data_IF_564478823459
#
_entry.id   IF_564478823459
#
_cell.length_a   1.000
_cell.length_b   1.000
_cell.length_c   1.000
_cell.angle_alpha   90.00
_cell.angle_beta   90.00
_cell.angle_gamma   90.00
#
_symmetry.space_group_name_H-M   'P 1'
#
loop_
_entity.id
_entity.type
_entity.pdbx_description
1 polymer ?
#
# COMPACT_ATOMS: atom_id res chain seq x y z
N UNK A 1 -1.74 -18.23 86.96
CA UNK A 1 -2.34 -17.22 86.78
C UNK A 1 -1.76 -16.29 85.35
N UNK A 2 -2.08 -16.17 84.26
CA UNK A 2 -1.24 -16.20 82.82
C UNK A 2 -1.14 -15.00 82.91
N UNK A 3 -0.09 -14.62 82.05
CA UNK A 3 0.18 -12.93 81.18
C UNK A 3 1.31 -13.63 79.84
N UNK A 4 0.92 -14.34 78.53
CA UNK A 4 1.77 -13.95 77.63
C UNK A 4 1.90 -12.68 76.97
N UNK A 5 2.93 -12.39 77.01
CA UNK A 5 3.72 -11.12 76.36
C UNK A 5 3.65 -11.65 74.56
N UNK A 6 2.91 -11.38 73.58
CA UNK A 6 3.12 -11.54 72.63
C UNK A 6 3.35 -10.33 72.00
N UNK A 7 5.62 -10.52 71.18
CA UNK A 7 5.76 -9.28 70.46
C UNK A 7 5.49 -9.69 68.81
N UNK A 8 4.91 -8.68 68.43
CA UNK A 8 4.70 -8.17 66.63
C UNK A 8 6.40 -7.63 66.43
N UNK A 9 6.10 -9.06 65.09
CA UNK A 9 7.40 -8.23 64.11
C UNK A 9 6.44 -7.93 63.44
N UNK A 10 6.08 -7.09 62.69
CA UNK A 10 5.97 -5.74 61.74
C UNK A 10 6.81 -6.48 60.59
N UNK A 11 7.01 -7.69 59.57
CA UNK A 11 7.67 -7.73 58.50
C UNK A 11 7.26 -6.26 57.63
N UNK A 12 7.83 -5.73 56.99
CA UNK A 12 7.84 -4.49 55.82
C UNK A 12 8.14 -4.97 54.59
N UNK A 13 6.85 -5.57 53.91
CA UNK A 13 7.27 -6.16 52.69
C UNK A 13 7.66 -5.18 51.86
N UNK A 14 8.64 -4.87 51.38
CA UNK A 14 9.21 -4.37 50.29
C UNK A 14 8.84 -4.44 48.99
N UNK A 15 7.52 -3.98 48.47
CA UNK A 15 6.91 -4.37 47.12
C UNK A 15 7.90 -4.20 46.52
N UNK A 16 8.73 -5.03 45.59
CA UNK A 16 9.44 -4.74 44.06
C UNK A 16 8.59 -3.82 43.05
N UNK A 17 9.38 -2.68 42.36
CA UNK A 17 8.65 -2.20 41.56
C UNK A 17 7.99 -3.42 40.52
N UNK A 18 6.75 -3.56 39.89
CA UNK A 18 6.39 -4.41 39.20
C UNK A 18 6.69 -3.44 37.59
N UNK A 19 7.96 -4.19 36.97
CA UNK A 19 8.24 -3.61 35.80
C UNK A 19 7.26 -4.55 34.94
N UNK A 20 6.41 -3.63 34.58
CA UNK A 20 5.27 -3.93 33.87
C UNK A 20 6.24 -4.55 31.97
N UNK A 21 6.15 -5.70 31.41
CA UNK A 21 6.56 -6.08 30.67
C UNK A 21 6.27 -4.64 29.57
N UNK A 22 6.87 -4.08 29.15
CA UNK A 22 7.56 -3.29 28.43
C UNK A 22 7.17 -3.40 26.88
N UNK A 23 5.82 -4.19 26.80
CA UNK A 23 5.09 -4.63 25.24
C UNK A 23 5.29 -4.07 24.08
N UNK A 24 6.06 -2.80 23.84
CA UNK A 24 6.30 -2.00 22.85
C UNK A 24 6.76 -2.73 21.73
N UNK A 25 6.18 -3.58 21.15
CA UNK A 25 6.73 -4.71 19.96
C UNK A 25 6.30 -3.79 18.66
N UNK A 26 4.75 -3.39 18.83
CA UNK A 26 4.87 -3.02 17.39
C UNK A 26 5.19 -1.42 17.24
N UNK A 27 5.29 -0.88 18.28
CA UNK A 27 5.91 0.35 18.31
C UNK A 27 7.52 1.11 17.87
N UNK A 28 7.97 -0.74 18.46
CA UNK A 28 9.49 -0.87 17.83
C UNK A 28 9.77 -1.26 16.93
N UNK A 29 8.71 -1.61 16.32
CA UNK A 29 8.82 -2.44 15.08
C UNK A 29 8.28 -1.48 13.50
N UNK A 30 7.76 -0.39 14.20
CA UNK A 30 6.80 0.52 13.26
C UNK A 30 7.79 1.06 13.20
N UNK A 31 9.09 1.97 14.60
CA UNK A 31 9.73 2.78 14.25
C UNK A 31 11.24 2.59 13.24
N UNK A 32 11.12 1.56 13.01
CA UNK A 32 12.27 0.31 11.96
C UNK A 32 12.07 0.36 10.62
N UNK A 33 10.80 1.16 10.32
CA UNK A 33 10.08 0.25 8.98
C UNK A 33 10.99 1.55 8.11
N UNK A 34 11.41 1.09 7.08
CA UNK A 34 12.48 2.22 5.66
C UNK A 34 11.74 1.75 4.57
N UNK A 35 10.73 1.11 4.02
CA UNK A 35 10.05 1.07 2.97
C UNK A 35 8.70 0.16 3.40
N UNK A 36 7.55 0.35 2.21
CA UNK A 36 6.69 0.01 2.05
C UNK A 36 7.00 -1.71 1.33
N UNK A 37 6.20 -2.35 0.84
CA UNK A 37 6.13 -3.45 -0.25
C UNK A 37 5.05 -3.57 -0.96
N UNK A 38 5.70 -3.58 -2.61
CA UNK A 38 4.03 -4.04 -2.98
C UNK A 38 4.62 -5.31 -3.70
N UNK A 39 3.64 -5.94 -3.64
CA UNK A 39 3.07 -7.19 -4.29
C UNK A 39 2.56 -7.38 -5.44
N UNK A 40 3.39 -8.32 -6.84
CA UNK A 40 2.20 -8.67 -8.10
C UNK A 40 1.99 -7.06 -8.64
N UNK A 41 2.48 -6.09 -8.59
CA UNK A 41 2.59 -4.67 -9.30
C UNK A 41 1.84 -4.89 -10.93
N UNK A 42 0.72 -5.01 -11.47
CA UNK A 42 0.33 -5.31 -12.49
C UNK A 42 -0.53 -3.59 -13.13
N UNK A 43 0.55 -3.54 -14.46
CA UNK A 43 -0.24 -2.29 -14.98
C UNK A 43 -0.13 -2.98 -16.41
N UNK A 44 -1.29 -2.69 -17.34
CA UNK A 44 -1.61 -3.00 -18.45
C UNK A 44 -2.82 -1.93 -18.67
N UNK A 45 -3.54 -1.99 -20.30
CA UNK A 45 -3.55 -1.01 -21.00
C UNK A 45 -4.41 -1.50 -22.55
N UNK A 46 -5.31 -1.14 -22.90
CA UNK A 46 -5.68 -1.61 -23.96
C UNK A 46 -6.16 0.00 -24.79
N UNK A 47 -5.95 0.39 -26.16
CA UNK A 47 -6.16 1.01 -26.70
C UNK A 47 -7.26 0.33 -27.75
N UNK A 48 -8.49 0.67 -28.06
CA UNK A 48 -9.29 -0.05 -29.39
C UNK A 48 -10.17 0.97 -29.98
N UNK A 49 -10.03 1.27 -31.05
CA UNK A 49 -10.35 2.27 -32.27
C UNK A 49 -10.87 1.90 -33.07
N UNK A 50 -12.08 1.76 -33.09
CA UNK A 50 -13.46 1.23 -34.08
C UNK A 50 -13.61 2.54 -35.21
N UNK A 51 -13.03 3.22 -34.91
CA UNK A 51 -12.26 4.41 -36.24
C UNK A 51 -10.91 4.62 -35.91
N UNK A 52 -10.68 5.69 -36.86
CA UNK A 52 -9.05 6.27 -36.81
C UNK A 52 -9.51 7.75 -35.59
N UNK A 53 -10.45 7.90 -35.36
CA UNK A 53 -11.22 9.15 -34.48
C UNK A 53 -11.91 8.54 -33.40
N UNK A 54 -12.27 7.76 -33.23
CA UNK A 54 -13.42 7.00 -31.52
C UNK A 54 -11.81 6.05 -31.20
N UNK A 55 -12.19 6.25 -29.99
CA UNK A 55 -11.24 5.41 -29.33
C UNK A 55 -11.84 5.11 -27.86
N UNK A 56 -11.60 3.70 -27.60
CA UNK A 56 -12.16 3.24 -26.19
C UNK A 56 -11.00 2.46 -25.56
N UNK A 57 -10.35 3.59 -25.23
CA UNK A 57 -9.18 2.95 -23.93
C UNK A 57 -9.38 2.92 -22.74
N UNK A 58 -8.46 1.69 -21.86
CA UNK A 58 -8.31 1.69 -20.61
C UNK A 58 -7.13 1.66 -19.95
N UNK A 59 -6.48 2.06 -19.22
CA UNK A 59 -5.37 1.82 -18.43
C UNK A 59 -5.91 0.64 -16.53
N UNK A 60 -4.76 0.03 -16.45
CA UNK A 60 -5.58 -0.78 -14.88
C UNK A 60 -4.13 -0.97 -14.71
N UNK A 61 -4.19 -0.36 -12.74
CA UNK A 61 -3.24 -0.99 -12.10
C UNK A 61 -3.77 -1.93 -11.10
N UNK A 62 -3.01 -3.18 -10.42
CA UNK A 62 -3.21 -3.89 -9.28
C UNK A 62 -2.24 -4.28 -8.84
N UNK A 63 -1.90 -4.18 -7.24
CA UNK A 63 -0.84 -4.63 -6.58
C UNK A 63 -1.60 -4.69 -4.87
N UNK A 64 -0.86 -5.43 -4.25
CA UNK A 64 -0.69 -5.70 -2.82
C UNK A 64 0.17 -4.99 -1.95
N UNK A 65 -0.33 -4.43 -1.06
CA UNK A 65 0.69 -3.43 -0.47
C UNK A 65 0.45 -4.09 1.02
N UNK A 66 2.04 -4.03 1.12
CA UNK A 66 1.81 -5.03 2.58
C UNK A 66 3.29 -4.06 3.32
N UNK A 67 3.21 -4.21 4.71
CA UNK A 67 4.06 -3.25 5.56
C UNK A 67 4.88 -4.22 6.76
N UNK A 68 6.08 -4.23 6.81
CA UNK A 68 6.50 -5.00 7.61
C UNK A 68 6.56 -5.24 9.32
N UNK A 69 5.99 -3.81 9.30
CA UNK A 69 5.39 -3.31 10.82
C UNK A 69 4.07 -3.77 11.63
N UNK A 70 3.31 -4.42 10.24
CA UNK A 70 1.85 -4.85 10.94
C UNK A 70 1.56 -6.00 10.31
N UNK A 71 0.58 -7.26 10.46
CA UNK A 71 0.49 -8.15 10.08
C UNK A 71 -1.03 -8.76 8.75
N UNK A 72 -1.56 -7.40 8.48
CA UNK A 72 -2.11 -7.06 7.21
C UNK A 72 -1.50 -6.09 5.96
N UNK A 73 -2.45 -6.69 5.21
CA UNK A 73 -2.07 -5.79 3.65
C UNK A 73 -3.19 -5.58 2.97
N UNK A 74 -3.41 -4.62 1.72
CA UNK A 74 -4.18 -4.09 1.62
C UNK A 74 -4.13 -4.58 0.04
N UNK A 75 -5.42 -4.16 -0.68
CA UNK A 75 -5.51 -4.50 -2.29
C UNK A 75 -5.46 -3.30 -2.98
N UNK A 76 -4.64 -2.70 -3.40
CA UNK A 76 -4.50 -1.73 -4.35
C UNK A 76 -4.47 -1.70 -5.89
N UNK A 77 -5.75 -1.33 -6.28
CA UNK A 77 -6.46 -1.06 -8.06
C UNK A 77 -6.88 0.50 -8.16
N UNK A 78 -7.03 0.60 -9.33
CA UNK A 78 -7.35 1.94 -10.35
C UNK A 78 -7.77 1.09 -11.78
N UNK A 79 -8.50 1.69 -12.33
CA UNK A 79 -9.08 2.14 -13.58
C UNK A 79 -8.76 3.20 -14.25
N UNK A 80 -8.54 3.73 -15.12
CA UNK A 80 -8.47 5.13 -15.91
C UNK A 80 -8.58 4.75 -17.42
N UNK A 81 -9.50 6.16 -17.93
CA UNK A 81 -9.73 6.22 -19.62
C UNK A 81 -9.52 7.97 -19.52
N UNK A 82 -8.27 8.26 -19.12
CA UNK A 82 -7.58 9.60 -19.57
C UNK A 82 -7.07 9.71 -20.91
N UNK A 83 -6.96 10.25 -21.26
CA UNK A 83 -6.51 10.53 -23.06
C UNK A 83 -5.06 10.90 -22.70
N UNK A 84 -4.39 10.52 -24.10
CA UNK A 84 -2.75 10.23 -23.77
C UNK A 84 -1.71 9.22 -23.53
N UNK A 85 -2.42 9.13 -22.02
CA UNK A 85 -1.95 7.58 -20.39
C UNK A 85 -3.22 7.98 -19.72
N UNK A 86 -3.27 6.61 -19.11
CA UNK A 86 -4.27 6.96 -17.91
C UNK A 86 -3.77 7.06 -16.37
N UNK A 87 -2.41 7.31 -16.11
CA UNK A 87 -2.11 7.06 -14.87
C UNK A 87 -0.97 8.89 -14.70
N UNK A 88 -1.09 9.63 -14.27
CA UNK A 88 -0.05 10.81 -14.37
C UNK A 88 0.39 11.17 -12.94
N UNK A 89 0.19 10.68 -11.85
CA UNK A 89 0.26 10.50 -10.34
C UNK A 89 -0.09 11.85 -9.37
N UNK A 90 -1.08 12.25 -10.36
CA UNK A 90 -1.50 13.41 -9.47
C UNK A 90 -3.27 12.70 -9.03
N UNK A 91 -3.62 11.55 -8.48
CA UNK A 91 -4.57 11.08 -8.11
C UNK A 91 -4.72 10.08 -7.08
N UNK A 92 -4.58 10.23 -6.08
CA UNK A 92 -4.94 8.97 -5.15
C UNK A 92 -5.91 8.61 -5.15
N UNK A 93 -5.56 6.77 -5.47
CA UNK A 93 -6.20 6.15 -5.10
C UNK A 93 -6.36 5.23 -4.04
N UNK A 94 -7.85 5.04 -3.13
CA UNK A 94 -7.78 4.24 -2.08
C UNK A 94 -8.18 2.97 -2.30
N UNK A 95 -6.64 2.26 -1.40
CA UNK A 95 -6.79 0.94 -1.24
C UNK A 95 -8.10 0.14 -1.11
N UNK A 96 -8.32 -0.92 -0.88
CA UNK A 96 -9.33 -2.10 0.11
C UNK A 96 -8.51 -3.14 1.02
N UNK A 97 -9.38 -2.89 2.04
CA UNK A 97 -8.93 -3.51 3.15
C UNK A 97 -9.10 -5.46 3.18
N UNK A 98 -8.96 -5.91 4.14
CA UNK A 98 -9.45 -7.54 3.98
C UNK A 98 -10.46 -7.59 3.47
N UNK A 99 -11.40 -6.74 4.49
CA UNK A 99 -12.64 -7.15 4.04
C UNK A 99 -13.27 -6.22 2.37
N UNK A 100 -12.18 -5.96 1.92
CA UNK A 100 -12.62 -5.33 0.44
C UNK A 100 -13.31 -4.24 0.83
N UNK A 101 -13.36 -2.96 1.66
CA UNK A 101 -13.69 -2.00 1.76
C UNK A 101 -12.88 -1.03 1.27
N UNK A 102 -13.49 0.34 0.89
CA UNK A 102 -11.97 1.00 0.18
C UNK A 102 -11.59 2.15 1.61
N UNK A 103 -10.04 2.23 1.71
CA UNK A 103 -9.68 2.79 3.24
C UNK A 103 -8.70 3.95 2.15
N UNK A 104 -8.69 5.01 3.61
CA UNK A 104 -7.71 5.70 3.78
C UNK A 104 -6.83 5.67 3.97
N UNK A 105 -6.65 4.65 4.91
CA UNK A 105 -5.26 4.13 5.64
C UNK A 105 -4.30 3.74 4.76
N UNK A 106 -4.52 3.45 3.68
CA UNK A 106 -3.52 2.86 2.37
C UNK A 106 -4.15 3.41 1.19
N UNK A 107 -3.26 4.45 0.34
CA UNK A 107 -3.96 5.19 -0.90
C UNK A 107 -2.39 4.89 -1.98
N UNK A 108 -2.55 4.92 -2.85
CA UNK A 108 -1.55 5.27 -3.73
C UNK A 108 -1.32 6.12 -5.26
N UNK A 109 -0.71 6.67 -5.89
CA UNK A 109 -0.72 7.31 -7.06
C UNK A 109 0.20 6.87 -7.93
N UNK A 110 -0.24 6.34 -8.99
CA UNK A 110 0.96 5.97 -10.45
C UNK A 110 1.25 6.90 -11.32
N UNK A 111 2.41 7.30 -12.11
CA UNK A 111 2.89 8.06 -13.10
C UNK A 111 3.45 7.06 -13.98
N UNK A 112 2.06 6.56 -14.91
CA UNK A 112 3.12 6.02 -16.30
C UNK A 112 4.37 6.44 -17.21
N UNK A 113 4.14 8.19 -17.39
CA UNK A 113 5.24 8.31 -17.91
C UNK A 113 6.71 8.44 -17.25
N UNK A 114 6.24 8.20 -15.78
CA UNK A 114 7.73 8.34 -15.03
C UNK A 114 7.61 6.98 -14.16
N UNK A 115 7.12 5.84 -14.92
CA UNK A 115 7.04 4.65 -14.14
C UNK A 115 7.51 4.67 -12.43
N UNK A 116 6.56 5.80 -11.57
CA UNK A 116 6.83 6.08 -10.34
C UNK A 116 5.25 5.62 -9.73
N UNK A 117 5.62 5.17 -9.00
CA UNK A 117 4.93 4.83 -7.91
C UNK A 117 4.76 5.49 -6.54
N UNK A 118 4.04 6.07 -6.24
CA UNK A 118 3.71 6.95 -4.68
C UNK A 118 2.62 6.52 -3.85
N UNK A 119 2.92 5.70 -2.18
CA UNK A 119 2.08 5.28 -1.85
C UNK A 119 2.17 5.94 0.11
N UNK A 120 0.55 6.06 0.62
CA UNK A 120 0.36 6.83 1.82
C UNK A 120 -0.06 5.40 2.31
N UNK A 121 1.39 4.81 3.92
CA UNK A 121 0.05 4.45 4.07
C UNK A 121 -0.11 5.12 6.27
N UNK A 122 -0.80 4.44 6.84
CA UNK A 122 -1.16 5.01 8.08
C UNK A 122 -1.23 3.86 9.06
N UNK A 123 -0.97 3.47 10.14
CA UNK A 123 -1.00 2.58 10.82
C UNK A 123 -1.37 2.90 12.27
N UNK A 124 -2.01 1.74 12.82
CA UNK A 124 -2.13 2.16 14.20
C UNK A 124 -1.48 0.97 15.39
N UNK A 125 -0.83 0.98 16.97
CA UNK A 125 -0.51 0.26 17.30
C UNK A 125 -1.69 0.28 18.63
N UNK A 126 -2.82 -0.07 18.55
CA UNK A 126 -4.10 0.31 19.64
C UNK A 126 -3.27 -0.09 20.90
N UNK A 127 -2.40 -1.34 21.05
CA UNK A 127 -2.52 -1.83 22.13
C UNK A 127 -1.09 -1.11 23.39
N UNK A 128 -0.36 -0.21 22.87
CA UNK A 128 0.61 0.67 22.61
C UNK A 128 0.30 1.96 22.46
N UNK A 129 -1.38 2.67 21.97
CA UNK A 129 -1.40 3.80 21.93
C UNK A 129 -1.30 4.63 20.75
N UNK A 130 0.15 3.84 20.07
CA UNK A 130 0.86 4.77 18.92
C UNK A 130 0.02 4.99 17.46
N UNK A 131 0.69 5.37 16.57
CA UNK A 131 0.33 5.70 15.32
C UNK A 131 1.37 6.22 14.47
N UNK A 132 1.16 6.27 13.14
CA UNK A 132 2.31 6.06 12.36
C UNK A 132 1.86 6.87 10.98
N UNK A 133 2.35 7.25 9.91
CA UNK A 133 1.93 7.70 8.63
C UNK A 133 3.30 8.07 8.05
N UNK A 134 3.33 7.10 7.17
CA UNK A 134 4.25 6.96 5.92
C UNK A 134 4.02 7.18 4.58
N UNK A 135 5.06 7.85 4.02
CA UNK A 135 5.19 8.48 2.83
C UNK A 135 6.17 7.89 2.25
N UNK A 136 5.64 7.39 1.13
CA UNK A 136 6.87 6.09 0.03
C UNK A 136 6.90 6.31 -1.46
N UNK A 137 8.02 6.09 -2.52
CA UNK A 137 8.37 6.64 -3.48
C UNK A 137 8.80 5.71 -4.35
N UNK A 138 8.68 4.95 -5.51
CA UNK A 138 9.52 4.28 -6.24
C UNK A 138 9.46 4.56 -7.31
N UNK A 139 10.50 4.50 -8.46
CA UNK A 139 10.25 4.33 -9.46
C UNK A 139 10.51 2.83 -10.36
N UNK A 140 9.55 2.11 -10.81
CA UNK A 140 9.44 0.87 -11.21
C UNK A 140 10.09 0.62 -11.68
N UNK A 141 10.71 -0.81 -11.92
CA UNK A 141 11.55 -1.86 -13.15
C UNK A 141 10.45 -2.28 -13.69
N UNK A 142 9.68 -1.71 -14.55
CA UNK A 142 8.45 -2.47 -15.52
C UNK A 142 9.26 -3.22 -16.91
N UNK A 143 8.95 -3.71 -17.17
CA UNK A 143 9.05 -5.03 -18.30
C UNK A 143 7.84 -4.93 -19.32
N UNK A 144 7.83 -4.12 -20.32
CA UNK A 144 6.73 -4.39 -21.12
C UNK A 144 6.53 -4.75 -22.21
N UNK A 145 5.72 -5.37 -22.84
CA UNK A 145 5.14 -5.87 -24.26
C UNK A 145 4.27 -5.31 -24.93
N UNK A 146 4.31 -4.18 -26.31
CA UNK A 146 3.60 -3.28 -26.64
C UNK A 146 3.32 -3.92 -28.14
N UNK A 147 2.02 -4.03 -27.92
CA UNK A 147 1.76 -5.23 -29.23
C UNK A 147 0.47 -4.33 -30.00
N UNK A 148 1.00 -3.78 -31.59
CA UNK A 148 -0.26 -2.72 -31.97
C UNK A 148 -0.41 -3.89 -33.01
N UNK A 149 -1.98 -3.96 -33.52
CA UNK A 149 -2.56 -4.68 -35.05
C UNK A 149 -3.49 -3.82 -35.32
N UNK A 150 -3.78 -3.85 -36.41
CA UNK A 150 -4.59 -2.82 -37.54
C UNK A 150 -5.32 -3.47 -38.46
N UNK A 151 -6.52 -3.17 -38.99
CA UNK A 151 -7.13 -3.75 -39.92
C UNK A 151 -7.29 -3.26 -41.78
N UNK A 152 -6.47 -3.48 -41.97
CA UNK A 152 -5.80 -2.63 -43.50
C UNK A 152 -7.01 -2.61 -44.31
N UNK A 153 -7.88 -3.61 -44.20
CA UNK A 153 -9.54 -3.79 -44.69
C UNK A 153 -10.65 -3.10 -44.36
N UNK A 154 -10.54 -2.36 -43.22
CA UNK A 154 -11.55 -1.91 -42.36
C UNK A 154 -12.88 -1.25 -42.95
N UNK A 155 -13.88 -2.14 -42.64
CA UNK A 155 -15.79 -1.77 -42.93
C UNK A 155 -16.14 -0.98 -41.85
N UNK A 156 -17.14 -0.35 -41.49
CA UNK A 156 -18.15 0.13 -40.59
C UNK A 156 -18.44 -0.63 -39.45
N UNK A 157 -18.73 -0.78 -38.81
CA UNK A 157 -18.83 -1.29 -37.40
C UNK A 157 -18.01 -2.54 -37.24
N UNK A 158 -16.17 -2.61 -38.16
CA UNK A 158 -15.41 -3.42 -37.23
C UNK A 158 -14.25 -2.89 -36.45
N UNK A 159 -13.66 -3.38 -35.82
CA UNK A 159 -12.64 -2.56 -35.00
C UNK A 159 -11.11 -2.77 -35.81
N UNK A 160 -11.01 -1.03 -35.95
CA UNK A 160 -9.90 -0.36 -36.71
C UNK A 160 -8.82 -0.95 -36.86
N UNK A 161 -8.12 -0.43 -35.25
CA UNK A 161 -7.16 -1.04 -34.94
C UNK A 161 -6.95 -1.14 -32.93
N UNK A 162 -6.07 -2.69 -32.82
CA UNK A 162 -6.08 -2.11 -30.86
C UNK A 162 -4.50 -2.49 -30.75
N UNK A 163 -4.08 -1.55 -29.57
CA UNK A 163 -3.31 -1.44 -28.63
C UNK A 163 -3.11 -1.86 -27.51
N UNK A 164 -2.27 -3.24 -26.99
CA UNK A 164 -2.23 -3.79 -26.26
C UNK A 164 -0.84 -3.47 -24.92
N UNK A 165 -0.63 -2.99 -23.72
CA UNK A 165 -0.04 -2.71 -23.22
C UNK A 165 0.15 -4.07 -22.09
N UNK A 166 1.06 -4.85 -21.89
CA UNK A 166 0.90 -5.74 -20.65
C UNK A 166 2.31 -5.57 -19.79
N UNK A 167 2.90 -5.78 -18.96
CA UNK A 167 4.07 -5.56 -18.37
C UNK A 167 4.43 -6.77 -17.14
N UNK A 168 5.22 -7.36 -17.32
CA UNK A 168 5.40 -8.57 -15.77
C UNK A 168 4.90 -7.75 -14.77
N UNK A 169 4.43 -8.59 -13.37
CA UNK A 169 4.20 -8.41 -12.46
C UNK A 169 5.82 -8.48 -11.85
N UNK A 170 5.37 -6.96 -10.82
CA UNK A 170 6.62 -6.63 -10.26
C UNK A 170 6.77 -6.72 -8.14
N UNK A 171 7.59 -7.47 -7.74
CA UNK A 171 7.56 -7.30 -6.22
C UNK A 171 8.96 -6.56 -6.30
N UNK A 172 8.19 -5.12 -5.34
CA UNK A 172 9.73 -4.23 -5.08
C UNK A 172 9.23 -3.57 -3.78
N UNK A 173 10.63 -3.07 -2.71
CA UNK A 173 10.31 -2.38 -1.79
C UNK A 173 10.56 -0.94 -2.23
N UNK A 174 9.32 -0.39 -1.78
CA UNK A 174 9.16 0.81 -2.16
C UNK A 174 9.95 2.10 -0.88
N UNK A 175 10.80 2.83 -1.17
CA UNK A 175 11.88 3.24 0.29
C UNK A 175 10.75 4.19 0.77
N UNK A 176 10.85 4.26 2.07
CA UNK A 176 10.10 5.90 3.09
C UNK A 176 10.89 6.70 2.34
N UNK A 177 9.79 7.86 1.86
CA UNK A 177 10.16 9.37 1.77
C UNK A 177 10.43 10.03 3.33
N UNK A 178 9.00 9.89 4.00
CA UNK A 178 8.82 10.18 5.57
C UNK A 178 8.06 8.98 6.07
N UNK A 179 8.50 9.51 7.34
CA UNK A 179 7.73 8.55 8.50
C UNK A 179 7.50 9.55 9.70
N UNK A 180 6.02 9.66 10.06
CA UNK A 180 5.81 10.73 11.01
C UNK A 180 5.08 9.56 12.24
N UNK A 181 5.23 9.88 13.59
CA UNK A 181 4.83 8.83 14.75
C UNK A 181 3.97 9.92 15.58
N UNK A 182 3.20 9.66 16.35
CA UNK A 182 2.44 9.94 17.52
C UNK A 182 2.45 8.65 18.22
N UNK A 183 3.32 8.93 19.54
CA UNK A 183 3.20 7.84 20.82
C UNK A 183 2.75 8.76 22.47
#
# INVERSE_FOLDING_TARGET
MYGLTAALFAASALAAPATSPDNWACTTKSSKVTALQIKDFDFHASYTFTTPAHQNSWGYVNFTLANTAVDYEYQCSAASNQLQDFFYGNIDYNCTDAAGSPTTSGTFSYSRPADTLAINQTWTCDSEGSRFWAESEAKLDLKCEDTTWENPDWKQGQIYSDRTIRCDKVNQDVPLKSLRAIA
#
